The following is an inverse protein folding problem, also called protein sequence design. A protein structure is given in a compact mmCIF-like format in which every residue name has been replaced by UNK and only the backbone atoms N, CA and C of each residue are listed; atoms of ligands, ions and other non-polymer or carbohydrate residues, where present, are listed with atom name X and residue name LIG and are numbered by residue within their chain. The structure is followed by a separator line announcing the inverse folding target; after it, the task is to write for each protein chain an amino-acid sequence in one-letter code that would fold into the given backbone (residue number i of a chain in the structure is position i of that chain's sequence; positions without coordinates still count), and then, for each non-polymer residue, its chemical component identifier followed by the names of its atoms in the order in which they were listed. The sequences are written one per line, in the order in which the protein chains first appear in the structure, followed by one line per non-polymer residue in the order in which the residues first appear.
data_IF_933621935676
#
_entry.id   IF_933621935676
#
_cell.length_a   1.000
_cell.length_b   1.000
_cell.length_c   1.000
_cell.angle_alpha   90.00
_cell.angle_beta   90.00
_cell.angle_gamma   90.00
#
_symmetry.space_group_name_H-M   'P 1'
#
loop_
_entity.id
_entity.type
_entity.pdbx_description
1 polymer ?
#
# COMPACT_ATOMS: atom_id res chain seq x y z
N UNK A 1 -1.72 -5.73 8.22
CA UNK A 1 -2.90 -6.53 7.55
C UNK A 1 -4.23 -5.07 7.94
N UNK A 2 -4.23 -4.67 8.89
CA UNK A 2 -5.73 -3.81 8.87
C UNK A 2 -5.77 -2.59 8.12
N UNK A 3 -4.57 -2.34 7.67
CA UNK A 3 -4.66 -1.38 6.41
C UNK A 3 -5.61 -2.26 5.05
N UNK A 4 -5.12 -2.86 4.82
CA UNK A 4 -5.20 -3.74 3.39
C UNK A 4 -6.93 -3.58 3.68
N UNK A 5 -7.69 -4.29 4.52
CA UNK A 5 -8.69 -4.96 5.12
C UNK A 5 -9.60 -3.77 4.77
N UNK A 6 -9.20 -2.25 5.57
CA UNK A 6 -9.83 -0.86 5.59
C UNK A 6 -10.01 -0.48 3.92
N UNK A 7 -8.73 -0.51 3.70
CA UNK A 7 -8.58 -0.15 1.95
C UNK A 7 -9.60 -1.16 0.99
N UNK A 8 -9.79 -2.25 1.30
CA UNK A 8 -10.41 -2.84 0.57
C UNK A 8 -11.81 -2.98 0.50
N UNK A 9 -12.48 -2.48 2.53
CA UNK A 9 -13.73 -2.33 2.45
C UNK A 9 -13.79 -1.03 1.62
N UNK A 10 -13.58 0.01 1.95
CA UNK A 10 -13.30 1.53 1.38
C UNK A 10 -13.60 1.33 0.02
N UNK A 11 -13.03 0.72 -0.72
CA UNK A 11 -13.29 0.54 -2.57
C UNK A 11 -14.21 -0.05 -2.94
N UNK A 12 -14.92 -1.10 -1.72
CA UNK A 12 -16.43 -1.90 -2.11
C UNK A 12 -17.13 -0.51 -2.13
N UNK A 13 -17.48 -0.02 -1.07
CA UNK A 13 -18.10 1.16 -0.84
C UNK A 13 -17.97 2.31 -1.85
N UNK A 14 -17.39 2.81 -2.17
CA UNK A 14 -16.73 3.72 -2.97
C UNK A 14 -17.83 2.85 -4.45
N UNK A 15 -17.46 1.80 -4.88
CA UNK A 15 -18.04 0.89 -6.34
C UNK A 15 -19.15 1.11 -5.94
N UNK A 16 -19.81 0.93 -4.91
CA UNK A 16 -21.35 0.83 -4.65
C UNK A 16 -21.74 2.26 -4.56
N UNK A 17 -21.15 3.01 -4.25
CA UNK A 17 -22.01 4.52 -5.01
C UNK A 17 -21.63 4.72 -6.05
N UNK A 18 -20.58 4.37 -6.43
CA UNK A 18 -20.78 4.59 -8.22
C UNK A 18 -21.42 3.69 -8.88
N UNK A 19 -21.71 2.62 -8.48
CA UNK A 19 -23.07 1.49 -9.18
C UNK A 19 -24.32 2.85 -8.73
N UNK A 20 -24.78 3.12 -7.51
CA UNK A 20 -25.73 3.50 -7.35
C UNK A 20 -26.01 5.08 -7.99
N UNK A 21 -25.04 5.72 -8.44
CA UNK A 21 -25.09 6.85 -9.06
C UNK A 21 -25.06 6.58 -10.83
N UNK A 22 -24.62 5.63 -11.08
CA UNK A 22 -24.83 4.54 -12.23
C UNK A 22 -26.47 4.27 -12.72
N UNK A 23 -26.79 3.65 -12.07
CA UNK A 23 -28.46 3.49 -11.87
C UNK A 23 -29.11 4.62 -11.88
N UNK A 24 -28.92 5.50 -10.99
CA UNK A 24 -29.69 6.87 -10.83
C UNK A 24 -29.52 7.53 -12.32
N UNK A 25 -29.02 7.61 -12.77
CA UNK A 25 -28.34 8.30 -14.13
C UNK A 25 -29.02 7.87 -15.21
N UNK A 26 -28.87 6.71 -15.07
CA UNK A 26 -28.98 5.57 -15.73
C UNK A 26 -30.78 5.83 -15.95
N UNK A 27 -31.77 5.74 -15.32
CA UNK A 27 -33.26 5.70 -14.75
C UNK A 27 -33.69 7.41 -15.54
N UNK A 28 -32.76 8.04 -15.13
CA UNK A 28 -33.17 9.66 -15.26
C UNK A 28 -33.11 9.96 -16.70
N UNK A 29 -31.83 9.22 -17.63
CA UNK A 29 -31.94 8.92 -19.12
C UNK A 29 -33.14 8.55 -19.52
N UNK A 30 -33.30 7.40 -19.00
CA UNK A 30 -34.74 6.73 -19.49
C UNK A 30 -35.88 7.63 -19.39
N UNK A 31 -35.92 8.08 -18.53
CA UNK A 31 -36.80 9.12 -18.59
C UNK A 31 -37.43 10.31 -19.48
N UNK A 32 -36.29 10.82 -19.93
CA UNK A 32 -35.67 11.80 -21.24
C UNK A 32 -35.46 13.02 -20.16
N UNK A 33 -35.36 12.85 -18.89
CA UNK A 33 -34.64 13.96 -18.14
C UNK A 33 -33.77 14.04 -17.12
N UNK A 34 -32.90 15.09 -18.40
CA UNK A 34 -31.37 14.99 -17.99
C UNK A 34 -31.51 15.83 -16.49
N UNK A 35 -30.81 15.02 -15.63
CA UNK A 35 -31.31 15.55 -14.09
C UNK A 35 -29.80 16.66 -13.70
N UNK A 36 -30.07 17.65 -13.32
CA UNK A 36 -28.70 18.18 -12.95
C UNK A 36 -28.26 18.45 -11.23
N UNK A 37 -28.94 17.16 -10.42
CA UNK A 37 -28.48 17.32 -9.30
C UNK A 37 -28.40 15.71 -8.68
N UNK A 38 -27.73 15.68 -8.17
CA UNK A 38 -27.22 13.97 -8.24
C UNK A 38 -27.67 13.46 -6.43
N UNK A 39 -28.83 12.83 -5.38
CA UNK A 39 -28.94 12.46 -4.14
C UNK A 39 -27.72 13.08 -3.42
N UNK A 40 -27.80 13.82 -1.86
CA UNK A 40 -26.84 13.83 -1.36
C UNK A 40 -26.29 12.60 -0.02
N UNK A 41 -27.50 11.40 -0.35
CA UNK A 41 -26.97 10.65 0.33
C UNK A 41 -25.82 9.67 -0.46
N UNK A 42 -25.63 9.30 -1.95
CA UNK A 42 -25.01 9.31 -2.44
C UNK A 42 -23.41 9.49 -2.86
N UNK A 43 -23.66 11.10 -2.82
CA UNK A 43 -22.36 12.22 -2.67
C UNK A 43 -21.77 11.45 -0.81
N UNK A 44 -22.85 11.99 -0.20
CA UNK A 44 -22.01 11.22 1.71
C UNK A 44 -21.16 9.93 1.55
N UNK A 45 -21.85 8.93 1.17
CA UNK A 45 -21.60 7.56 0.45
C UNK A 45 -20.13 7.51 -0.16
N UNK A 46 -20.27 8.37 -1.06
CA UNK A 46 -18.76 8.34 -1.97
C UNK A 46 -17.46 9.51 -1.16
N UNK A 47 -18.00 10.15 -0.67
CA UNK A 47 -16.93 11.03 0.30
C UNK A 47 -16.68 10.12 1.65
N UNK A 48 -17.02 9.50 2.46
CA UNK A 48 -17.49 8.63 3.21
C UNK A 48 -16.23 7.64 3.07
N UNK A 49 -16.48 6.65 2.02
CA UNK A 49 -16.04 5.47 1.63
C UNK A 49 -14.06 5.90 1.03
N UNK A 50 -14.09 7.47 0.43
CA UNK A 50 -12.96 8.41 0.08
C UNK A 50 -12.78 7.97 1.62
N UNK A 51 -12.84 9.01 2.86
CA UNK A 51 -12.18 9.42 3.71
C UNK A 51 -11.68 8.31 5.04
N UNK A 52 -12.60 6.87 4.26
CA UNK A 52 -11.92 5.86 5.18
C UNK A 52 -10.84 5.24 4.35
N UNK A 53 -10.64 5.19 3.06
CA UNK A 53 -9.78 4.53 2.03
C UNK A 53 -8.20 5.62 2.13
N UNK A 54 -8.54 6.57 2.43
CA UNK A 54 -7.15 7.30 2.23
C UNK A 54 -5.90 7.08 3.97
N UNK A 55 -7.39 6.77 5.23
CA UNK A 55 -6.44 6.21 6.20
C UNK A 55 -5.77 4.94 5.95
N UNK A 56 -7.09 3.98 5.15
CA UNK A 56 -6.63 2.21 5.35
C UNK A 56 -5.47 2.46 4.25
N UNK A 57 -5.20 2.58 3.65
CA UNK A 57 -3.73 2.84 2.42
C UNK A 57 -3.01 3.57 3.26
N UNK A 58 -2.70 4.66 3.66
CA UNK A 58 -1.41 5.03 4.93
C UNK A 58 -1.40 3.84 5.58
N UNK A 59 -2.39 3.34 6.31
CA UNK A 59 -2.25 2.20 7.29
C UNK A 59 -1.51 0.95 6.98
N UNK A 60 -1.40 0.79 5.70
CA UNK A 60 -1.12 -0.56 4.26
C UNK A 60 0.14 -0.33 3.97
N UNK A 61 0.62 1.06 4.71
CA UNK A 61 2.15 1.49 3.58
C UNK A 61 3.04 0.94 4.34
N UNK A 62 4.29 0.44 4.20
CA UNK A 62 5.15 0.12 4.87
C UNK A 62 5.85 1.28 5.57
N UNK A 63 6.64 1.21 6.73
CA UNK A 63 7.61 2.08 7.51
C UNK A 63 8.22 3.03 6.56
N UNK A 64 8.52 3.93 7.05
CA UNK A 64 9.98 4.59 5.85
C UNK A 64 10.80 4.55 6.68
N UNK A 65 12.13 3.68 5.30
CA UNK A 65 13.12 3.69 5.55
C UNK A 65 14.30 4.88 5.86
N UNK A 66 15.21 4.70 6.46
CA UNK A 66 16.02 5.93 7.16
C UNK A 66 17.02 5.43 6.15
N UNK A 67 16.97 7.25 5.08
CA UNK A 67 18.46 7.01 4.12
C UNK A 67 19.47 7.31 4.41
N UNK A 68 19.82 7.85 6.26
CA UNK A 68 20.85 8.33 6.48
C UNK A 68 21.93 7.45 6.79
N UNK A 69 23.12 7.85 6.26
CA UNK A 69 24.58 6.56 6.52
C UNK A 69 24.61 6.50 7.54
N UNK A 70 24.46 7.20 9.05
CA UNK A 70 24.38 6.87 10.10
C UNK A 70 23.43 5.55 10.28
N UNK A 71 22.30 5.56 10.29
CA UNK A 71 21.13 4.72 10.45
C UNK A 71 21.53 3.33 9.14
N UNK A 72 22.03 3.03 8.17
CA UNK A 72 22.47 2.31 7.39
C UNK A 72 23.75 1.71 7.83
N UNK A 73 24.61 2.33 8.53
CA UNK A 73 25.79 1.79 9.28
C UNK A 73 25.50 1.18 10.10
N UNK A 74 24.20 1.83 11.57
CA UNK A 74 24.07 0.43 12.45
C UNK A 74 23.71 -0.47 11.91
N UNK A 75 22.67 -0.80 10.89
CA UNK A 75 22.19 -1.96 10.65
C UNK A 75 22.86 -3.30 9.71
N UNK A 76 24.41 -2.79 9.51
CA UNK A 76 24.95 -3.77 8.93
C UNK A 76 25.84 -4.16 9.78
N UNK A 77 26.60 -5.81 10.07
CA UNK A 77 27.17 -6.69 10.85
C UNK A 77 28.78 -6.08 10.27
N UNK A 78 29.67 -6.37 11.45
CA UNK A 78 31.15 -5.98 11.45
C UNK A 78 31.70 -7.17 10.16
N UNK A 79 31.06 -8.38 9.85
CA UNK A 79 31.17 -9.85 9.42
C UNK A 79 30.91 -9.28 7.45
N UNK A 80 29.70 -8.56 7.58
CA UNK A 80 29.05 -8.02 6.27
C UNK A 80 30.46 -6.84 5.83
N UNK A 81 31.08 -6.33 6.52
CA UNK A 81 31.98 -4.87 6.49
C UNK A 81 33.08 -5.74 5.98
N UNK A 82 33.59 -6.79 6.68
CA UNK A 82 34.79 -7.09 6.72
C UNK A 82 34.72 -8.86 5.55
N UNK A 83 33.78 -9.13 5.07
CA UNK A 83 33.59 -10.12 3.65
C UNK A 83 34.29 -9.39 2.96
N UNK A 84 35.66 -9.63 2.76
CA UNK A 84 36.95 -9.40 1.75
C UNK A 84 36.16 -10.05 1.06
N UNK A 85 34.86 -10.11 0.14
CA UNK A 85 35.01 -11.50 -0.59
C UNK A 85 35.83 -11.48 -1.78
N UNK A 86 35.75 -10.16 -2.67
CA UNK A 86 37.10 -9.97 -3.84
C UNK A 86 38.36 -10.57 -3.37
N UNK A 87 39.09 -10.89 -2.29
CA UNK A 87 39.84 -11.33 -1.72
C UNK A 87 39.89 -13.19 -1.28
N UNK A 88 38.44 -13.77 -1.03
CA UNK A 88 38.20 -14.88 -0.83
C UNK A 88 39.44 -15.91 -1.77
N UNK A 89 40.40 -16.97 -1.65
CA UNK A 89 40.83 -17.92 -2.43
C UNK A 89 39.92 -18.88 -2.98
N UNK A 90 39.64 -19.01 -4.24
CA UNK A 90 39.20 -20.34 -4.97
C UNK A 90 39.96 -21.50 -4.74
N UNK A 91 40.45 -21.52 -3.67
CA UNK A 91 41.28 -23.20 -3.20
C UNK A 91 40.09 -24.03 -2.61
N UNK A 92 40.42 -25.38 -2.33
CA UNK A 92 40.11 -26.20 -0.94
C UNK A 92 40.35 -25.72 0.35
N UNK A 93 39.23 -25.77 1.46
CA UNK A 93 38.98 -25.54 2.71
C UNK A 93 40.43 -25.47 3.56
N UNK A 94 40.77 -24.66 4.19
CA UNK A 94 42.25 -24.33 5.01
C UNK A 94 41.97 -25.99 5.98
N UNK A 95 43.22 -26.74 6.10
CA UNK A 95 43.23 -27.99 7.15
C UNK A 95 42.93 -27.83 8.45
N UNK A 96 41.66 -28.06 8.82
CA UNK A 96 41.70 -28.13 10.55
C UNK A 96 42.76 -28.12 11.39
N UNK A 97 43.33 -27.65 12.21
CA UNK A 97 44.36 -27.90 13.22
C UNK A 97 44.05 -29.27 14.09
N UNK A 98 45.32 -30.43 13.90
CA UNK A 98 45.00 -31.23 14.60
C UNK A 98 46.04 -30.87 15.75
N UNK A 99 45.03 -30.90 17.01
CA UNK A 99 45.37 -30.66 18.69
C UNK A 99 46.57 -31.97 18.68
#
# INVERSE_FOLDING_TARGET
MIGRILAFVATCLLLHAAYSTYEHLSILKAMGKPEVHIPTSIILEAVLSFSIFVPGVVSASGPLEDVTWRGEMARRSQEDVHSRMSFLPFGPAAPKPVR
#
